data_IF_984302187459
#
_entry.id   IF_984302187459
#
_cell.length_a   1.000
_cell.length_b   1.000
_cell.length_c   1.000
_cell.angle_alpha   90.00
_cell.angle_beta   90.00
_cell.angle_gamma   90.00
#
_symmetry.space_group_name_H-M   'P 1'
#
loop_
_entity.id
_entity.type
_entity.pdbx_description
1 polymer ?
#
# COMPACT_ATOMS: atom_id res chain seq x y z
N UNK A 1 -7.37 -32.73 -13.14
CA UNK A 1 -6.47 -32.68 -12.10
C UNK A 1 -5.72 -30.63 -11.99
N UNK A 2 -6.28 -30.14 -11.48
CA UNK A 2 -5.76 -28.72 -11.62
C UNK A 2 -5.10 -28.15 -10.13
N UNK A 3 -4.14 -29.41 -9.93
CA UNK A 3 -3.81 -29.24 -8.86
C UNK A 3 -1.97 -28.70 -7.90
N UNK A 4 -1.49 -28.85 -9.45
CA UNK A 4 0.04 -28.44 -9.66
C UNK A 4 0.32 -26.87 -9.55
N UNK A 5 -0.61 -26.03 -10.73
CA UNK A 5 -0.42 -24.99 -10.61
C UNK A 5 -0.97 -23.76 -9.15
N UNK A 6 -1.46 -24.52 -8.30
CA UNK A 6 -2.07 -23.87 -7.57
C UNK A 6 -1.11 -23.73 -6.49
N UNK A 7 -0.22 -24.68 -6.47
CA UNK A 7 0.84 -24.84 -5.06
C UNK A 7 1.99 -23.87 -5.98
N UNK A 8 2.63 -23.62 -7.09
CA UNK A 8 2.80 -22.64 -7.64
C UNK A 8 2.97 -21.30 -7.21
N UNK A 9 1.70 -20.63 -7.82
CA UNK A 9 1.62 -19.15 -7.08
C UNK A 9 1.99 -18.80 -5.59
N UNK A 10 1.30 -20.45 -4.84
CA UNK A 10 1.56 -20.01 -3.30
C UNK A 10 3.13 -19.82 -2.96
N UNK A 11 4.20 -20.58 -3.58
CA UNK A 11 5.30 -20.35 -3.77
C UNK A 11 5.90 -18.81 -3.61
N UNK A 12 5.25 -18.32 -5.46
CA UNK A 12 5.44 -16.82 -5.17
C UNK A 12 5.04 -16.07 -4.47
N UNK A 13 3.89 -16.08 -3.78
CA UNK A 13 3.27 -15.26 -3.06
C UNK A 13 4.60 -15.51 -1.62
N UNK A 14 4.89 -16.09 -1.24
CA UNK A 14 5.95 -16.58 0.01
C UNK A 14 7.24 -15.71 -0.41
N UNK A 15 7.68 -16.11 -1.51
CA UNK A 15 8.75 -15.75 -2.02
C UNK A 15 8.88 -13.56 -2.05
N UNK A 16 7.76 -13.83 -2.69
CA UNK A 16 7.75 -12.17 -2.54
C UNK A 16 7.71 -11.63 -1.02
N UNK A 17 6.86 -11.87 0.18
CA UNK A 17 6.78 -12.14 0.95
C UNK A 17 8.16 -12.02 1.78
N UNK A 18 9.46 -12.84 1.36
CA UNK A 18 11.08 -13.21 1.63
C UNK A 18 11.01 -11.97 1.78
N UNK A 19 11.09 -11.72 -0.21
CA UNK A 19 12.17 -10.19 -0.44
C UNK A 19 11.25 -9.20 -0.05
N UNK A 20 10.10 -9.03 0.37
CA UNK A 20 10.09 -7.49 1.18
C UNK A 20 10.40 -7.40 3.11
N UNK A 21 10.68 -8.25 3.32
CA UNK A 21 11.04 -8.68 4.81
C UNK A 21 12.41 -8.54 4.68
N UNK A 22 13.29 -8.96 3.71
CA UNK A 22 14.25 -8.54 3.59
C UNK A 22 14.89 -7.34 3.21
N UNK A 23 14.03 -6.52 2.52
CA UNK A 23 14.19 -5.31 1.84
C UNK A 23 13.53 -4.57 3.18
N UNK A 24 12.33 -4.43 4.22
CA UNK A 24 12.21 -3.91 5.02
C UNK A 24 13.37 -3.77 6.23
N UNK A 25 14.49 -4.74 6.57
CA UNK A 25 15.62 -4.87 7.28
C UNK A 25 16.52 -3.90 7.23
N UNK A 26 16.63 -3.19 5.39
CA UNK A 26 17.28 -2.09 5.40
C UNK A 26 16.95 -0.86 5.23
N UNK A 27 15.64 -0.87 5.23
CA UNK A 27 14.48 0.43 5.08
C UNK A 27 13.70 0.80 6.33
N UNK A 28 14.07 -0.16 7.55
CA UNK A 28 13.66 0.31 8.51
C UNK A 28 14.54 1.46 9.09
N UNK A 29 13.68 2.24 10.10
CA UNK A 29 14.55 3.69 10.67
C UNK A 29 15.80 3.37 11.60
N UNK A 30 17.03 4.10 11.09
CA UNK A 30 17.39 4.93 9.86
C UNK A 30 17.36 4.03 8.47
N UNK A 31 16.69 4.48 7.34
CA UNK A 31 16.57 4.04 6.10
C UNK A 31 17.76 3.76 5.33
N UNK A 32 18.42 3.01 5.01
CA UNK A 32 19.53 3.03 4.39
C UNK A 32 18.85 2.85 2.35
N UNK A 33 17.98 2.15 2.17
CA UNK A 33 17.47 1.90 1.08
C UNK A 33 16.40 2.35 0.74
N UNK A 34 15.73 3.07 -0.26
CA UNK A 34 14.11 3.33 -0.74
C UNK A 34 13.62 2.98 -1.49
N UNK A 35 12.46 2.41 -1.58
CA UNK A 35 12.11 1.44 -2.69
C UNK A 35 11.90 2.10 -4.19
N UNK A 36 11.83 3.42 -3.90
CA UNK A 36 11.23 4.04 -5.57
C UNK A 36 9.79 3.33 -5.89
N UNK A 37 9.76 4.44 -7.18
CA UNK A 37 8.40 4.05 -8.09
C UNK A 37 8.50 2.61 -8.69
N UNK A 38 9.50 2.51 -8.76
CA UNK A 38 9.63 0.83 -9.58
C UNK A 38 8.80 -0.20 -8.73
N UNK A 39 9.49 0.23 -7.36
CA UNK A 39 9.14 -1.33 -6.67
C UNK A 39 7.32 -0.93 -5.79
N UNK A 40 7.11 0.31 -5.86
CA UNK A 40 5.96 0.30 -5.20
C UNK A 40 4.73 -0.41 -6.43
N UNK A 41 5.12 0.29 -7.47
CA UNK A 41 4.41 -0.17 -8.67
C UNK A 41 4.30 -1.60 -9.07
N UNK A 42 5.21 -2.15 -9.04
CA UNK A 42 5.28 -3.62 -9.30
C UNK A 42 4.96 -4.51 -7.88
N UNK A 43 4.83 -3.78 -6.69
CA UNK A 43 4.17 -4.26 -5.63
C UNK A 43 2.35 -4.42 -6.07
N UNK A 44 2.35 -3.47 -6.01
CA UNK A 44 0.91 -3.08 -6.19
C UNK A 44 0.03 -3.82 -7.42
N UNK A 45 0.78 -4.26 -8.45
CA UNK A 45 0.02 -4.97 -9.79
C UNK A 45 0.32 -6.43 -9.06
N UNK A 46 1.90 -7.04 -8.13
CA UNK A 46 1.88 -8.38 -8.43
C UNK A 46 0.50 -8.51 -7.09
N UNK A 47 0.46 -7.79 -5.99
CA UNK A 47 -0.87 -8.13 -5.17
C UNK A 47 -2.24 -7.48 -5.92
N UNK A 48 -2.29 -7.25 -6.83
CA UNK A 48 -3.52 -7.71 -7.09
C UNK A 48 -3.75 -8.57 -8.31
N UNK A 49 -2.74 -9.00 -8.87
CA UNK A 49 -3.02 -10.52 -9.72
C UNK A 49 -3.24 -11.31 -8.77
N UNK A 50 -2.57 -11.46 -7.12
CA UNK A 50 -2.43 -12.42 -6.69
C UNK A 50 -4.04 -12.41 -5.97
N UNK A 51 -4.97 -11.61 -5.50
CA UNK A 51 -6.09 -11.26 -5.43
C UNK A 51 -6.90 -12.12 -6.22
N UNK A 52 -6.89 -11.66 -7.30
CA UNK A 52 -7.62 -11.84 -9.01
C UNK A 52 -7.31 -13.78 -8.72
N UNK A 53 -6.48 -13.87 -8.28
CA UNK A 53 -6.07 -15.51 -8.58
C UNK A 53 -6.56 -16.45 -7.63
N UNK A 54 -6.87 -15.53 -6.32
CA UNK A 54 -7.40 -16.37 -4.82
C UNK A 54 -9.14 -16.78 -5.02
N UNK A 55 -9.50 -16.12 -6.51
CA UNK A 55 -11.05 -16.60 -6.92
C UNK A 55 -12.13 -15.77 -5.71
N UNK A 56 -11.46 -14.45 -4.82
CA UNK A 56 -11.97 -13.82 -3.94
C UNK A 56 -11.72 -12.11 -3.91
N UNK A 57 -12.12 -11.31 -4.73
CA UNK A 57 -11.57 -10.24 -5.16
C UNK A 57 -11.94 -9.16 -3.61
N UNK A 58 -12.63 -9.21 -3.31
CA UNK A 58 -13.51 -8.59 -1.88
C UNK A 58 -12.42 -8.66 -0.92
N UNK A 59 -11.45 -9.88 -0.44
CA UNK A 59 -10.30 -10.04 0.09
C UNK A 59 -9.58 -8.57 -0.07
N UNK A 60 -9.64 -7.93 -1.34
CA UNK A 60 -8.88 -7.07 -1.59
C UNK A 60 -8.95 -5.69 -0.51
N UNK A 61 -9.98 -4.90 -0.36
CA UNK A 61 -10.55 -4.20 0.53
C UNK A 61 -10.34 -4.11 1.99
N UNK A 62 -10.01 -5.65 2.64
CA UNK A 62 -9.32 -5.34 3.77
C UNK A 62 -7.81 -5.44 3.66
N UNK A 63 -7.31 -5.92 3.03
CA UNK A 63 -5.63 -6.36 3.19
C UNK A 63 -5.14 -5.08 2.27
N UNK A 64 -6.09 -4.41 1.42
CA UNK A 64 -5.24 -2.88 0.66
C UNK A 64 -6.20 -1.71 1.34
N UNK A 65 -6.73 -1.59 2.21
CA UNK A 65 -7.32 -0.77 3.30
C UNK A 65 -6.67 0.46 3.56
N UNK A 66 -5.52 0.50 3.92
CA UNK A 66 -4.33 1.44 4.50
C UNK A 66 -4.15 2.40 2.97
N UNK A 67 -3.77 1.18 2.50
CA UNK A 67 -3.44 1.99 0.89
C UNK A 67 -4.60 2.62 0.05
N UNK A 68 -5.51 2.19 -0.02
CA UNK A 68 -6.43 3.06 0.06
C UNK A 68 -7.28 3.87 0.65
N UNK A 69 -7.11 3.87 1.67
CA UNK A 69 -7.29 5.23 2.34
C UNK A 69 -6.32 6.49 2.37
N UNK A 70 -4.83 5.78 2.59
CA UNK A 70 -3.55 6.60 2.37
C UNK A 70 -3.41 7.48 0.76
N UNK A 71 -3.60 6.44 -0.34
CA UNK A 71 -2.82 6.91 -1.41
C UNK A 71 -4.11 7.21 -2.25
N UNK A 72 -5.17 6.17 -2.25
CA UNK A 72 -6.80 6.28 -3.12
C UNK A 72 -7.72 7.87 -2.49
N UNK A 73 -7.64 8.13 -1.15
CA UNK A 73 -8.59 9.31 -0.80
C UNK A 73 -7.62 10.72 -1.63
N UNK A 74 -6.19 10.43 -1.35
CA UNK A 74 -5.72 11.37 -2.05
C UNK A 74 -5.47 11.48 -3.70
N UNK A 75 -5.27 10.70 -4.26
CA UNK A 75 -6.05 10.32 -5.99
C UNK A 75 -7.47 10.37 -6.14
N UNK A 76 -8.60 10.07 -5.07
CA UNK A 76 -9.64 10.56 -5.34
C UNK A 76 -9.53 12.27 -5.56
N UNK A 77 -9.17 13.04 -4.02
CA UNK A 77 -9.40 14.14 -3.59
C UNK A 77 -8.75 15.18 -5.70
N UNK A 78 -7.47 14.52 -5.50
CA UNK A 78 -6.81 15.39 -6.72
C UNK A 78 -7.54 15.03 -8.22
N UNK A 79 -8.16 13.90 -8.18
CA UNK A 79 -9.12 14.03 -9.47
C UNK A 79 -10.90 15.04 -9.47
N UNK A 80 -11.61 14.81 -8.59
CA UNK A 80 -12.29 15.54 -7.87
C UNK A 80 -11.99 16.78 -7.94
N UNK A 81 -11.37 17.46 -8.01
CA UNK A 81 -10.49 18.75 -8.07
C UNK A 81 -10.09 19.13 -9.60
N UNK A 82 -9.80 18.34 -9.97
CA UNK A 82 -9.12 18.52 -11.62
C UNK A 82 -10.15 18.05 -12.43
N UNK A 83 -10.90 17.12 -12.16
CA UNK A 83 -12.42 17.04 -13.48
C UNK A 83 -13.88 17.48 -12.85
N UNK A 84 -14.14 17.35 -11.70
CA UNK A 84 -15.44 18.84 -11.03
C UNK A 84 -15.07 19.40 -10.55
N UNK A 85 -14.05 19.97 -10.56
CA UNK A 85 -13.80 21.59 -9.86
C UNK A 85 -14.38 21.39 -8.31
N UNK A 86 -14.81 20.28 -7.79
CA UNK A 86 -15.26 20.52 -6.48
C UNK A 86 -13.76 20.14 -5.62
N UNK A 87 -13.97 21.12 -4.62
CA UNK A 87 -13.25 21.04 -3.61
C UNK A 87 -13.30 20.12 -1.84
N UNK A 88 -13.09 18.87 -2.46
CA UNK A 88 -13.25 17.82 -0.70
C UNK A 88 -12.29 18.03 0.05
N UNK A 89 -12.46 17.49 1.16
CA UNK A 89 -11.08 17.76 2.23
C UNK A 89 -10.54 18.74 2.05
N UNK A 90 -10.98 19.97 2.24
CA UNK A 90 -10.05 21.32 2.01
C UNK A 90 -8.96 21.07 3.69
N UNK A 91 -9.38 20.73 4.68
CA UNK A 91 -8.10 21.03 6.19
C UNK A 91 -7.72 19.99 5.95
N UNK A 92 -7.98 18.51 5.06
CA UNK A 92 -7.08 16.93 5.51
C UNK A 92 -5.65 17.26 4.15
N UNK A 93 -4.90 16.88 4.60
CA UNK A 93 -3.36 17.06 3.85
C UNK A 93 -3.67 15.39 3.66
N UNK A 94 -3.07 15.26 2.43
CA UNK A 94 -3.31 13.71 1.36
C UNK A 94 -1.69 13.93 0.85
N UNK A 95 -0.98 13.09 1.22
CA UNK A 95 -1.78 11.54 2.07
C UNK A 95 -1.74 12.10 3.60
N UNK A 96 -2.47 11.27 4.07
CA UNK A 96 -3.01 10.42 5.05
C UNK A 96 -2.10 10.68 6.07
N UNK A 97 -0.68 9.40 5.93
CA UNK A 97 0.11 9.54 6.82
C UNK A 97 1.07 11.10 7.08
N UNK A 98 0.95 11.88 6.01
CA UNK A 98 1.58 12.95 6.07
C UNK A 98 0.74 14.03 6.96
N UNK A 99 -0.73 13.82 6.62
CA UNK A 99 -1.49 14.78 7.70
C UNK A 99 -1.01 14.42 8.88
N UNK A 100 -1.05 13.20 9.61
CA UNK A 100 -0.87 12.21 10.78
C UNK A 100 0.66 13.21 11.10
N UNK A 101 1.50 13.02 10.27
CA UNK A 101 2.48 13.74 10.96
C UNK A 101 2.80 15.63 11.35
N UNK A 102 2.43 15.66 10.17
CA UNK A 102 2.48 17.44 10.13
C UNK A 102 1.72 18.12 10.97
N UNK A 103 0.40 17.65 11.02
CA UNK A 103 -1.12 18.39 11.48
C UNK A 103 -1.46 17.61 12.65
N UNK A 104 -0.79 16.42 13.21
CA UNK A 104 -1.18 15.80 14.71
C UNK A 104 0.20 15.73 15.49
N UNK A 105 1.50 16.06 14.58
CA UNK A 105 2.94 16.31 15.54
C UNK A 105 3.43 14.41 15.86
N UNK A 106 2.71 13.40 14.96
CA UNK A 106 3.23 11.84 15.23
C UNK A 106 4.52 11.97 14.80
N UNK A 107 5.57 11.05 15.24
CA UNK A 107 7.06 10.60 15.11
C UNK A 107 7.00 9.68 13.94
N UNK A 108 7.40 9.87 13.17
CA UNK A 108 7.83 8.94 11.74
C UNK A 108 7.56 7.53 12.47
N UNK A 109 7.99 6.78 13.12
CA UNK A 109 8.13 6.06 13.82
C UNK A 109 6.62 5.53 14.64
N UNK A 110 5.91 6.15 14.75
CA UNK A 110 4.22 6.17 15.53
C UNK A 110 3.65 6.10 13.99
N UNK A 111 3.84 6.60 13.31
CA UNK A 111 2.81 6.50 11.77
C UNK A 111 3.57 5.35 11.22
N UNK A 112 4.20 5.03 10.83
CA UNK A 112 4.50 3.53 10.30
C UNK A 112 4.40 2.40 11.19
N UNK A 113 3.99 2.37 12.48
CA UNK A 113 3.56 1.67 13.28
C UNK A 113 2.03 1.36 13.53
N UNK A 114 1.46 2.05 13.51
CA UNK A 114 -0.37 2.24 13.80
C UNK A 114 -0.72 2.33 12.14
N UNK A 115 0.46 2.22 10.73
CA UNK A 115 -0.87 2.39 10.11
C UNK A 115 0.05 0.86 9.18
N UNK A 116 0.76 0.06 9.74
CA UNK A 116 1.08 -1.05 9.49
C UNK A 116 0.01 -2.26 10.62
N UNK A 117 -0.36 -1.52 11.64
CA UNK A 117 -1.37 -2.76 12.56
C UNK A 117 -2.96 -2.50 11.98
#
# INVERSE_FOLDING_TARGET
EIKGIAGDFSYLILLFCMCILAYLWYNITPSIMMMGDAGSRAMGIFISIAIIKSGSPLLYIPVAFVLILDGGLGLLKVALLRFLKIRILRNVKTPLHDHVRKAWGWSNTQVMFRFAT
#
